data_IF_753843693395
#
_entry.id   IF_753843693395
#
_cell.length_a   1.000
_cell.length_b   1.000
_cell.length_c   1.000
_cell.angle_alpha   90.00
_cell.angle_beta   90.00
_cell.angle_gamma   90.00
#
_symmetry.space_group_name_H-M   'P 1'
#
loop_
_entity.id
_entity.type
_entity.pdbx_description
1 polymer ?
#
# COMPACT_ATOMS: atom_id res chain seq x y z
N UNK A 1 16.72 24.64 -10.77
CA UNK A 1 15.07 24.08 -10.36
C UNK A 1 15.12 23.07 -11.63
N UNK A 2 14.73 22.03 -10.84
CA UNK A 2 14.80 21.00 -11.44
C UNK A 2 13.27 20.46 -12.04
N UNK A 3 13.45 20.61 -13.51
CA UNK A 3 11.67 20.62 -14.00
C UNK A 3 11.19 18.93 -13.28
N UNK A 4 9.93 19.38 -12.76
CA UNK A 4 9.29 18.35 -12.68
C UNK A 4 8.62 17.61 -13.35
N UNK A 5 9.49 17.09 -14.79
CA UNK A 5 8.54 16.15 -15.53
C UNK A 5 7.59 15.42 -15.21
N UNK A 6 6.31 15.61 -15.11
CA UNK A 6 4.87 14.83 -14.72
C UNK A 6 4.75 14.09 -16.19
N UNK A 7 5.54 12.97 -16.44
CA UNK A 7 5.14 12.48 -17.55
C UNK A 7 3.29 12.50 -17.89
N UNK A 8 2.65 12.95 -18.91
CA UNK A 8 1.79 12.80 -19.15
C UNK A 8 0.79 11.54 -18.50
N UNK A 9 0.19 10.86 -17.54
CA UNK A 9 -0.18 9.37 -17.46
C UNK A 9 -1.90 10.11 -17.54
N UNK A 10 -2.00 9.34 -18.70
CA UNK A 10 -3.49 9.54 -19.76
C UNK A 10 -4.07 8.36 -18.48
N UNK A 11 -5.20 8.77 -17.49
CA UNK A 11 -5.97 8.18 -16.68
C UNK A 11 -6.88 6.76 -17.50
N UNK A 12 -7.28 7.19 -18.69
CA UNK A 12 -8.31 6.55 -19.35
C UNK A 12 -7.31 5.10 -19.38
N UNK A 13 -6.14 4.95 -19.55
CA UNK A 13 -5.34 3.68 -20.16
C UNK A 13 -5.38 2.99 -18.81
N UNK A 14 -5.56 1.57 -18.73
CA UNK A 14 -5.62 0.93 -17.63
C UNK A 14 -3.70 0.65 -17.53
N UNK A 15 -3.19 0.79 -15.98
CA UNK A 15 -2.25 0.50 -15.84
C UNK A 15 -1.86 -0.74 -14.72
N UNK A 16 -0.71 -1.61 -14.58
CA UNK A 16 -0.90 -1.40 -13.57
C UNK A 16 -0.53 -0.90 -12.20
N UNK A 17 -0.43 -1.37 -10.79
CA UNK A 17 -0.16 -0.92 -9.61
C UNK A 17 1.20 -1.07 -9.38
N UNK A 18 1.84 -0.17 -8.49
CA UNK A 18 2.61 -0.08 -8.12
C UNK A 18 3.00 -0.70 -6.78
N UNK A 19 3.51 -1.97 -6.69
CA UNK A 19 3.62 -2.53 -5.31
C UNK A 19 4.75 -2.00 -4.07
N UNK A 20 4.50 -2.24 -3.26
CA UNK A 20 5.29 -1.18 -2.12
C UNK A 20 4.87 -2.56 -0.50
N UNK A 21 5.86 -2.54 0.03
CA UNK A 21 6.29 -2.98 1.73
C UNK A 21 5.92 -2.35 2.21
N UNK A 22 5.13 -2.42 3.35
CA UNK A 22 4.67 -1.77 4.34
C UNK A 22 4.92 -2.79 5.96
N UNK A 23 5.07 -2.00 7.19
CA UNK A 23 5.27 -2.87 8.09
C UNK A 23 3.96 -1.65 8.41
N UNK A 24 2.59 -2.52 9.52
CA UNK A 24 1.91 -1.96 10.50
C UNK A 24 1.88 -2.84 12.08
N UNK A 25 1.31 -2.26 12.63
CA UNK A 25 0.91 -3.21 14.06
C UNK A 25 -0.56 -3.62 14.21
N UNK A 26 -0.61 -5.03 13.51
CA UNK A 26 -1.70 -5.38 13.80
C UNK A 26 -2.30 -5.88 15.55
N UNK A 27 -3.15 -5.28 15.46
CA UNK A 27 -4.02 -5.56 17.31
C UNK A 27 -2.99 -4.17 17.88
N UNK A 28 -2.12 -3.32 17.36
CA UNK A 28 -1.32 -2.49 17.94
C UNK A 28 -0.37 -3.16 19.03
N UNK A 29 0.23 -4.05 18.42
CA UNK A 29 1.49 -4.90 19.07
C UNK A 29 2.14 -5.96 18.18
N UNK A 30 1.71 -6.67 17.15
CA UNK A 30 2.11 -7.60 16.52
C UNK A 30 2.92 -6.59 15.43
N UNK A 31 3.97 -6.68 14.94
CA UNK A 31 4.59 -6.37 13.91
C UNK A 31 4.48 -7.12 12.48
N UNK A 32 3.41 -6.81 11.35
CA UNK A 32 3.36 -7.01 10.57
C UNK A 32 3.43 -6.63 9.24
N UNK A 33 4.40 -7.13 8.51
CA UNK A 33 4.41 -7.05 6.60
C UNK A 33 3.36 -6.87 6.15
N UNK A 34 3.01 -6.37 5.35
CA UNK A 34 2.50 -6.14 4.01
C UNK A 34 2.56 -5.73 2.68
N UNK A 35 2.20 -6.54 1.54
CA UNK A 35 2.61 -5.79 0.10
C UNK A 35 1.11 -5.33 -0.06
N UNK A 36 1.74 -3.99 -0.10
CA UNK A 36 0.30 -3.30 -0.72
C UNK A 36 0.20 -2.65 -2.27
N UNK A 37 -0.47 -2.22 -2.61
CA UNK A 37 -0.44 -1.59 -3.47
C UNK A 37 -0.97 -0.05 -3.83
N UNK A 38 0.25 0.24 -4.74
CA UNK A 38 -0.33 2.30 -4.73
C UNK A 38 -0.41 2.38 -6.65
N UNK A 39 -1.67 3.56 -6.12
CA UNK A 39 -1.61 4.17 -7.88
C UNK A 39 -0.19 4.39 -9.19
N UNK A 40 -0.26 3.97 -9.82
CA UNK A 40 0.97 4.25 -10.45
C UNK A 40 1.07 5.77 -11.06
N UNK A 41 0.17 6.82 -10.92
CA UNK A 41 -0.26 8.22 -11.14
C UNK A 41 -0.01 8.90 -10.10
N UNK A 42 -0.96 8.48 -8.67
CA UNK A 42 -0.50 9.45 -8.08
C UNK A 42 0.09 9.01 -6.36
N UNK A 43 0.40 7.80 -6.76
CA UNK A 43 1.45 7.27 -5.67
C UNK A 43 0.45 6.69 -4.27
N UNK A 44 -1.11 6.99 -4.39
CA UNK A 44 -1.85 6.57 -3.35
C UNK A 44 -2.25 5.35 -2.98
N UNK A 45 -2.18 5.00 -2.26
CA UNK A 45 -2.70 3.24 -2.03
C UNK A 45 -3.74 3.09 -2.36
N UNK A 46 -4.32 2.10 -3.42
CA UNK A 46 -5.30 1.49 -3.68
C UNK A 46 -6.55 0.86 -2.66
N UNK A 47 -5.87 0.44 -1.42
CA UNK A 47 -6.72 -0.42 -0.42
C UNK A 47 -7.38 -1.51 -0.89
N UNK A 48 -6.22 -2.39 -2.51
CA UNK A 48 -6.30 -3.32 -2.93
C UNK A 48 -6.20 -4.95 -2.27
N UNK A 49 -7.37 -6.28 -2.41
CA UNK A 49 -6.54 -7.46 -2.04
C UNK A 49 -7.61 -8.33 -2.72
N UNK A 50 -6.75 -9.42 -2.53
CA UNK A 50 -7.57 -10.96 -3.40
C UNK A 50 -9.41 -10.86 -3.58
N UNK A 51 -9.61 -10.35 -2.45
CA UNK A 51 -11.20 -10.32 -2.60
C UNK A 51 -11.77 -8.82 -3.12
N UNK A 52 -11.29 -7.78 -3.52
CA UNK A 52 -11.59 -6.34 -3.83
C UNK A 52 -10.05 -5.77 -4.78
N UNK A 53 -10.30 -5.60 -5.95
CA UNK A 53 -9.65 -5.28 -6.92
C UNK A 53 -10.28 -4.07 -7.68
N UNK A 54 -9.64 -2.65 -7.59
CA UNK A 54 -10.41 -1.62 -7.58
C UNK A 54 -10.31 -1.47 -9.20
N UNK A 55 -11.41 -1.09 -10.17
CA UNK A 55 -11.08 -0.46 -11.43
C UNK A 55 -10.47 0.85 -11.73
N UNK A 56 -10.81 1.73 -10.82
CA UNK A 56 -9.85 3.22 -10.90
C UNK A 56 -9.68 3.18 -9.57
N UNK A 57 -8.42 4.39 -9.62
CA UNK A 57 -7.89 4.64 -8.35
C UNK A 57 -8.60 6.12 -7.85
N UNK A 58 -9.23 5.94 -6.42
CA UNK A 58 -10.26 6.84 -6.04
C UNK A 58 -9.68 8.31 -5.54
N UNK A 59 -8.23 8.24 -5.84
CA UNK A 59 -8.10 9.80 -5.59
C UNK A 59 -7.76 10.99 -6.63
N UNK A 60 -7.53 9.99 -7.84
CA UNK A 60 -7.33 10.91 -9.35
C UNK A 60 -7.95 10.10 -10.20
N UNK A 61 -8.60 9.23 -10.29
CA UNK A 61 -9.26 8.57 -11.56
C UNK A 61 -8.54 8.07 -12.67
N UNK A 62 -7.43 7.42 -11.92
CA UNK A 62 -6.58 6.54 -12.85
C UNK A 62 -7.52 4.96 -13.02
N UNK A 63 -7.25 4.36 -14.14
CA UNK A 63 -7.73 3.28 -14.53
C UNK A 63 -6.69 2.52 -13.96
N UNK A 64 -6.80 1.12 -12.83
CA UNK A 64 -5.81 0.34 -12.63
C UNK A 64 -6.17 -1.36 -13.28
N UNK A 65 -5.20 -1.92 -13.91
CA UNK A 65 -5.32 -3.43 -14.03
C UNK A 65 -4.50 -4.05 -12.86
N UNK A 66 -5.02 -4.71 -12.25
CA UNK A 66 -4.33 -6.05 -11.23
C UNK A 66 -3.94 -7.11 -12.10
N UNK A 67 -4.42 -7.74 -13.39
CA UNK A 67 -4.19 -8.70 -14.18
C UNK A 67 -2.62 -9.27 -14.10
N UNK A 68 -2.68 -10.81 -13.37
CA UNK A 68 -1.54 -11.36 -12.95
C UNK A 68 -0.56 -10.73 -11.59
N UNK A 69 -1.49 -10.16 -10.71
CA UNK A 69 -1.08 -9.54 -9.23
C UNK A 69 -1.09 -10.84 -8.35
N UNK A 70 -0.04 -11.59 -7.77
CA UNK A 70 0.04 -12.30 -6.91
C UNK A 70 0.12 -11.58 -5.43
N UNK A 71 -1.10 -12.37 -4.83
CA UNK A 71 -1.56 -11.60 -3.65
C UNK A 71 -0.76 -12.02 -2.31
N UNK A 72 0.33 -11.77 -1.97
CA UNK A 72 1.18 -12.15 -0.54
C UNK A 72 0.27 -12.18 0.38
N UNK A 73 0.58 -12.73 1.20
CA UNK A 73 -0.06 -13.23 2.93
C UNK A 73 0.77 -12.68 3.56
N UNK A 74 0.28 -11.68 4.37
CA UNK A 74 0.84 -10.84 5.20
C UNK A 74 2.02 -12.10 6.41
N UNK A 75 2.84 -11.39 6.62
CA UNK A 75 4.36 -11.91 7.47
C UNK A 75 4.25 -11.60 8.88
N UNK A 76 3.64 -12.09 10.05
CA UNK A 76 3.61 -12.01 11.39
C UNK A 76 5.49 -11.75 11.39
N UNK A 77 6.43 -10.98 11.64
CA UNK A 77 7.64 -10.48 12.05
C UNK A 77 8.21 -10.95 13.61
N UNK A 78 6.96 -10.60 14.21
CA UNK A 78 6.95 -10.65 15.86
C UNK A 78 6.43 -9.37 16.57
N UNK A 79 6.66 -9.15 17.67
CA UNK A 79 5.76 -8.56 18.56
C UNK A 79 6.95 -7.40 19.14
N UNK A 80 5.85 -6.28 19.42
CA UNK A 80 6.79 -4.88 19.67
C UNK A 80 6.91 -5.31 21.10
N UNK A 81 8.08 -4.61 21.87
CA UNK A 81 8.19 -5.06 23.41
C UNK A 81 7.70 -3.62 23.70
N UNK A 82 6.87 -3.81 24.96
CA UNK A 82 6.55 -2.93 25.77
C UNK A 82 7.74 -2.70 26.43
N UNK A 83 7.78 -1.00 26.01
CA UNK A 83 8.70 -0.45 26.99
C UNK A 83 7.79 -0.90 28.57
N UNK A 84 8.39 -1.38 29.43
CA UNK A 84 8.40 -1.21 31.17
C UNK A 84 8.90 -0.28 31.62
N UNK A 85 7.81 0.93 31.24
CA UNK A 85 7.99 2.05 31.72
C UNK A 85 7.41 1.53 33.37
N UNK A 86 7.82 1.15 34.20
CA UNK A 86 6.83 1.16 35.76
C UNK A 86 7.18 2.27 36.50
N UNK A 87 5.95 3.16 36.01
CA UNK A 87 5.91 4.52 37.06
C UNK A 87 5.58 3.93 38.77
N UNK A 88 6.38 4.73 39.56
CA UNK A 88 6.12 4.07 40.71
C UNK A 88 4.80 5.27 41.70
N UNK A 89 3.78 4.99 41.73
CA UNK A 89 2.95 5.65 42.28
C UNK A 89 3.63 6.65 43.33
#
# INVERSE_FOLDING_TARGET
>A
MAGFWKRRIFRNVARKPVSKIENYLKYGFVITEHECYCCPACRKVLNAGPDYQPRYCSQCGQKINFSGVAWKRDVELGYMQRRDGHEPF
#
